data_IF_092310148336
#
_entry.id   IF_092310148336
#
_cell.length_a   1.000
_cell.length_b   1.000
_cell.length_c   1.000
_cell.angle_alpha   90.00
_cell.angle_beta   90.00
_cell.angle_gamma   90.00
#
_symmetry.space_group_name_H-M   'P 1'
#
loop_
_entity.id
_entity.type
_entity.pdbx_description
1 polymer ?
#
# COMPACT_ATOMS: atom_id res chain seq x y z
N UNK A 1 9.38 -10.56 11.40
CA UNK A 1 8.66 -11.42 9.79
C UNK A 1 9.49 -10.63 9.12
N UNK A 2 9.80 -11.74 7.78
CA UNK A 2 10.64 -11.79 6.62
C UNK A 2 10.02 -9.82 5.76
N UNK A 3 11.13 -9.21 5.51
CA UNK A 3 10.45 -7.84 4.56
C UNK A 3 9.44 -8.41 3.13
N UNK A 4 9.83 -9.84 2.84
CA UNK A 4 8.93 -10.12 1.55
C UNK A 4 8.19 -10.54 1.60
N UNK A 5 7.56 -11.35 2.80
CA UNK A 5 6.30 -11.77 3.34
C UNK A 5 5.65 -10.54 3.86
N UNK A 6 6.23 -9.83 4.30
CA UNK A 6 5.36 -8.33 4.75
C UNK A 6 4.64 -7.48 3.20
N UNK A 7 5.61 -7.24 2.85
CA UNK A 7 5.29 -6.07 1.54
C UNK A 7 4.21 -7.43 0.46
N UNK A 8 4.40 -8.70 0.92
CA UNK A 8 2.88 -9.53 0.29
C UNK A 8 1.82 -9.40 0.64
N UNK A 9 2.51 -9.29 2.18
CA UNK A 9 0.95 -8.87 3.19
C UNK A 9 0.13 -7.84 2.96
N UNK A 10 1.53 -6.60 3.04
CA UNK A 10 0.22 -5.42 2.31
C UNK A 10 -0.07 -5.21 1.25
N UNK A 11 0.77 -5.57 0.10
CA UNK A 11 -0.17 -5.56 -1.24
C UNK A 11 -1.49 -6.39 -1.79
N UNK A 12 -1.45 -7.68 -0.45
CA UNK A 12 -2.37 -8.66 -0.57
C UNK A 12 -3.91 -7.54 -0.31
N UNK A 13 -3.82 -7.06 1.19
CA UNK A 13 -4.47 -6.27 2.01
C UNK A 13 -4.50 -5.20 0.74
N UNK A 14 -4.35 -4.45 0.39
CA UNK A 14 -4.16 -3.38 -0.57
C UNK A 14 -5.23 -3.98 -1.93
N UNK A 15 -5.00 -5.00 -2.23
CA UNK A 15 -5.37 -5.73 -3.70
C UNK A 15 -7.40 -5.99 -3.01
N UNK A 16 -7.45 -6.28 -1.86
CA UNK A 16 -8.35 -6.46 -0.90
C UNK A 16 -9.80 -5.27 -0.71
N UNK A 17 -8.75 -3.83 -1.32
CA UNK A 17 -9.41 -2.77 -0.53
C UNK A 17 -9.12 -2.69 0.35
N UNK A 18 -8.49 -3.26 1.61
CA UNK A 18 -8.84 -3.26 2.84
C UNK A 18 -7.77 -1.31 3.00
N UNK A 19 -8.33 -0.42 4.10
CA UNK A 19 -7.49 0.08 4.66
C UNK A 19 -6.37 -0.29 5.75
N UNK A 20 -5.40 0.56 5.84
CA UNK A 20 -4.35 -0.22 6.75
C UNK A 20 -3.94 0.95 7.43
N UNK A 21 -3.75 0.95 8.94
CA UNK A 21 -3.31 1.32 10.13
C UNK A 21 -1.11 1.19 9.98
N UNK A 22 -0.63 1.98 10.00
CA UNK A 22 0.51 2.01 9.76
C UNK A 22 0.94 0.94 11.63
N UNK A 23 0.55 1.84 12.30
CA UNK A 23 0.41 1.40 14.36
C UNK A 23 -0.07 0.18 14.42
N UNK A 24 -1.08 -0.41 13.50
CA UNK A 24 -1.55 -1.69 13.99
C UNK A 24 -0.74 -2.60 12.97
N UNK A 25 -0.14 -2.20 11.91
CA UNK A 25 0.80 -3.01 10.80
C UNK A 25 1.92 -3.26 11.60
N UNK A 26 2.60 -2.15 12.23
CA UNK A 26 3.87 -1.79 12.93
C UNK A 26 3.80 -2.92 14.54
N UNK A 27 2.65 -2.82 15.03
CA UNK A 27 2.53 -3.81 16.22
C UNK A 27 2.44 -6.04 15.76
N UNK A 28 1.56 -5.93 14.34
CA UNK A 28 1.37 -6.97 13.70
C UNK A 28 2.76 -7.83 13.53
N UNK A 29 3.48 -6.77 12.79
CA UNK A 29 4.91 -7.47 12.15
C UNK A 29 6.27 -7.62 12.88
N UNK A 30 6.06 -6.52 14.11
CA UNK A 30 7.24 -6.72 15.16
C UNK A 30 7.85 -5.79 14.07
N UNK A 31 7.96 -4.54 13.62
CA UNK A 31 8.65 -3.69 13.38
C UNK A 31 8.52 -2.06 13.09
N UNK A 32 9.15 -1.10 12.85
CA UNK A 32 8.93 0.56 13.27
C UNK A 32 8.03 1.00 12.30
N UNK A 33 7.30 2.08 12.56
CA UNK A 33 6.42 2.45 11.58
C UNK A 33 6.96 3.24 10.47
N UNK A 34 8.21 3.81 10.67
CA UNK A 34 8.87 4.04 9.69
C UNK A 34 9.36 2.86 8.24
N UNK A 35 8.99 1.56 9.48
CA UNK A 35 9.62 0.29 8.36
C UNK A 35 8.37 0.35 7.58
N UNK A 36 7.10 0.09 7.91
CA UNK A 36 6.07 0.03 7.35
C UNK A 36 5.74 1.16 6.33
N UNK A 37 5.96 2.08 6.77
CA UNK A 37 5.76 3.22 5.46
C UNK A 37 6.68 3.78 4.40
N UNK A 38 8.06 2.95 4.68
CA UNK A 38 8.84 2.07 3.55
C UNK A 38 8.37 1.46 2.75
N UNK A 39 7.85 0.06 3.46
CA UNK A 39 7.09 -0.87 2.47
C UNK A 39 6.42 -0.57 1.92
N UNK A 40 4.84 0.23 2.42
CA UNK A 40 4.19 1.12 1.40
C UNK A 40 4.31 1.75 0.23
N UNK A 41 5.51 2.53 0.69
CA UNK A 41 6.38 3.33 -0.58
C UNK A 41 6.68 2.50 -1.71
N UNK A 42 7.16 1.60 -1.31
CA UNK A 42 8.07 0.17 -2.31
C UNK A 42 7.07 -0.18 -3.08
N UNK A 43 5.64 -0.21 -2.31
CA UNK A 43 4.33 -0.87 -2.98
C UNK A 43 3.86 0.03 -4.13
N UNK A 44 3.77 1.56 -3.49
CA UNK A 44 3.48 2.71 -4.30
C UNK A 44 4.12 2.76 -5.57
N UNK A 45 5.41 2.47 -5.33
CA UNK A 45 6.72 2.69 -6.69
C UNK A 45 6.28 1.73 -7.84
N UNK A 46 6.17 0.36 -7.08
CA UNK A 46 5.97 -0.79 -7.80
C UNK A 46 4.15 -0.34 -8.75
N UNK A 47 3.36 -0.04 -8.03
CA UNK A 47 2.09 0.06 -8.65
C UNK A 47 1.97 1.64 -9.68
N UNK A 48 3.27 2.33 -9.52
CA UNK A 48 3.35 3.74 -10.53
C UNK A 48 4.24 3.53 -12.01
N UNK A 49 4.99 2.15 -11.54
CA UNK A 49 6.48 1.39 -12.60
C UNK A 49 5.45 0.57 -13.62
N UNK A 50 4.89 -0.28 -13.10
CA UNK A 50 3.95 -1.29 -13.53
C UNK A 50 2.83 -0.48 -14.63
N UNK A 51 3.18 -0.83 -15.65
CA UNK A 51 1.90 -0.75 -16.70
C UNK A 51 1.00 -1.88 -17.35
N UNK A 52 1.14 -2.72 -16.32
CA UNK A 52 0.30 -3.92 -16.42
C UNK A 52 -0.89 -3.65 -16.15
N UNK A 53 -1.30 -2.79 -15.43
CA UNK A 53 -2.95 -2.68 -15.22
C UNK A 53 -3.50 -1.52 -16.27
N UNK A 54 -4.80 -2.16 -16.05
CA UNK A 54 -5.72 -1.37 -17.22
C UNK A 54 -5.83 -0.48 -16.66
N UNK A 55 -5.86 -0.01 -15.11
CA UNK A 55 -6.58 0.83 -14.70
C UNK A 55 -5.52 1.78 -13.52
N UNK A 56 -4.65 2.74 -13.47
CA UNK A 56 -3.64 3.60 -12.70
C UNK A 56 -4.19 2.69 -11.00
N UNK A 57 -2.86 2.08 -10.22
CA UNK A 57 -3.64 2.43 -9.05
C UNK A 57 -2.71 3.21 -7.89
N UNK A 58 -3.33 3.66 -6.95
CA UNK A 58 -3.13 5.09 -6.07
C UNK A 58 -3.27 4.41 -4.62
N UNK A 59 -1.88 4.67 -3.97
CA UNK A 59 -1.98 4.30 -2.73
C UNK A 59 -1.96 5.93 -2.36
N UNK A 60 -3.21 6.72 -1.22
CA UNK A 60 -3.08 7.56 -0.80
C UNK A 60 -3.02 7.36 1.09
N UNK A 61 -2.91 8.42 1.61
CA UNK A 61 -2.55 8.52 2.87
C UNK A 61 -4.17 9.32 3.74
N UNK A 62 -5.20 8.65 4.00
CA UNK A 62 -6.16 9.75 4.29
C UNK A 62 -5.91 10.22 5.80
N UNK A 63 -5.92 10.81 6.02
CA UNK A 63 -5.40 12.30 6.79
C UNK A 63 -6.63 12.47 8.03
N UNK A 64 -7.50 11.65 7.80
CA UNK A 64 -8.82 12.11 8.49
C UNK A 64 -9.28 11.13 9.49
N UNK A 65 -8.56 9.76 8.83
CA UNK A 65 -8.59 8.07 9.27
C UNK A 65 -7.32 7.94 9.90
N UNK A 66 -6.22 8.23 9.51
CA UNK A 66 -4.83 8.34 9.87
C UNK A 66 -4.71 6.46 8.74
N UNK A 67 -5.51 6.44 7.87
CA UNK A 67 -5.31 4.97 7.12
C UNK A 67 -4.91 5.06 5.56
N UNK A 68 -3.86 3.92 5.38
CA UNK A 68 -3.74 3.92 4.09
C UNK A 68 -4.70 3.28 2.92
N UNK A 69 -4.95 3.94 1.87
CA UNK A 69 -6.27 3.37 0.84
C UNK A 69 -5.38 3.13 -0.46
N UNK A 70 -6.53 2.17 -1.45
CA UNK A 70 -5.99 2.43 -2.84
C UNK A 70 -7.06 2.51 -3.11
N UNK A 71 -6.99 3.46 -4.54
CA UNK A 71 -8.18 3.82 -5.41
C UNK A 71 -7.68 3.70 -6.74
N UNK A 72 -8.36 3.44 -7.75
CA UNK A 72 -8.31 3.40 -9.20
C UNK A 72 -8.09 4.65 -9.37
N UNK A 73 -7.34 4.93 -10.13
CA UNK A 73 -7.10 6.63 -11.14
C UNK A 73 -7.98 6.52 -11.87
N UNK A 74 -8.97 7.14 -12.55
CA UNK A 74 -9.34 7.12 -13.58
C UNK A 74 -9.09 7.28 -14.97
N UNK A 75 -9.66 6.38 -15.94
CA UNK A 75 -9.37 6.07 -16.88
C UNK A 75 -8.09 6.42 -17.55
N UNK A 76 -7.15 6.26 -17.60
CA UNK A 76 -6.35 6.72 -19.37
C UNK A 76 -7.25 6.81 -20.50
N UNK A 77 -7.20 8.48 -20.56
CA UNK A 77 -7.72 8.44 -21.52
C UNK A 77 -6.68 8.74 -22.96
N UNK A 78 -6.33 6.80 -23.55
CA UNK A 78 -6.00 6.95 -24.69
C UNK A 78 -5.86 7.13 -25.76
#
# INVERSE_FOLDING_TARGET
MNRSHRLLSIYTRFLQRKKLDKLELSTEFKVSERTIIRDIQEIRNYFYDNDEWIEKKEIYYDYTNYKYSIKNGGKINL
#
